data_IF_960551779999
#
_entry.id   IF_960551779999
#
_cell.length_a   1.000
_cell.length_b   1.000
_cell.length_c   1.000
_cell.angle_alpha   90.00
_cell.angle_beta   90.00
_cell.angle_gamma   90.00
#
_symmetry.space_group_name_H-M   'P 1'
#
loop_
_entity.id
_entity.type
_entity.pdbx_description
1 polymer ?
#
# COMPACT_ATOMS: atom_id res chain seq x y z
N UNK A 1 5.87 26.51 -35.21
CA UNK A 1 6.07 25.25 -35.05
C UNK A 1 7.48 24.56 -35.24
N UNK A 2 8.06 24.04 -36.42
CA UNK A 2 9.26 23.23 -36.75
C UNK A 2 10.40 24.22 -36.14
N UNK A 3 10.76 25.94 -36.42
CA UNK A 3 11.52 26.11 -35.46
C UNK A 3 12.20 26.04 -34.18
N UNK A 4 10.66 26.14 -33.57
CA UNK A 4 10.71 25.94 -32.06
C UNK A 4 10.97 24.58 -31.83
N UNK A 5 10.52 23.95 -32.86
CA UNK A 5 11.40 22.41 -32.29
C UNK A 5 12.85 22.14 -32.16
N UNK A 6 13.25 22.81 -33.87
CA UNK A 6 15.00 22.47 -33.88
C UNK A 6 15.89 23.44 -33.04
N UNK A 7 15.04 24.30 -32.16
CA UNK A 7 16.18 25.54 -31.58
C UNK A 7 16.10 24.17 -29.47
N UNK A 8 14.47 23.89 -29.79
CA UNK A 8 14.17 23.38 -27.96
C UNK A 8 14.73 21.86 -27.95
N UNK A 9 14.53 21.28 -28.93
CA UNK A 9 14.65 19.51 -28.79
C UNK A 9 16.68 19.20 -29.06
N UNK A 10 17.43 19.86 -29.35
CA UNK A 10 18.95 19.35 -29.26
C UNK A 10 19.35 19.67 -27.68
N UNK A 11 19.14 20.99 -27.22
CA UNK A 11 19.68 21.48 -25.85
C UNK A 11 19.05 19.81 -24.72
N UNK A 12 17.61 19.77 -25.25
CA UNK A 12 17.26 18.79 -24.19
C UNK A 12 16.95 16.91 -24.68
N UNK A 13 18.09 16.47 -25.75
CA UNK A 13 17.89 15.67 -26.63
C UNK A 13 17.73 13.87 -25.86
N UNK A 14 18.46 14.18 -25.01
CA UNK A 14 18.53 12.92 -23.84
C UNK A 14 17.28 12.86 -23.15
N UNK A 15 16.58 14.11 -22.64
CA UNK A 15 15.18 14.01 -21.92
C UNK A 15 14.15 13.82 -22.88
N UNK A 16 14.16 14.47 -23.82
CA UNK A 16 13.33 13.53 -25.22
C UNK A 16 13.34 12.13 -25.84
N UNK A 17 14.43 11.82 -25.85
CA UNK A 17 14.68 10.31 -26.02
C UNK A 17 14.02 9.27 -24.83
N UNK A 18 14.64 9.69 -23.56
CA UNK A 18 14.22 9.46 -22.43
C UNK A 18 12.34 8.89 -22.14
N UNK A 19 11.80 10.22 -22.42
CA UNK A 19 10.14 10.51 -22.48
C UNK A 19 9.77 9.41 -23.81
N UNK A 20 10.60 9.55 -24.72
CA UNK A 20 10.26 8.60 -26.17
C UNK A 20 10.69 7.14 -26.45
N UNK A 21 11.05 6.56 -24.68
CA UNK A 21 11.99 5.39 -24.71
C UNK A 21 12.78 5.09 -25.84
N UNK A 22 13.44 5.83 -26.46
CA UNK A 22 14.41 5.83 -27.45
C UNK A 22 15.55 5.32 -27.15
N UNK A 23 16.65 4.48 -27.29
CA UNK A 23 17.59 4.16 -26.53
C UNK A 23 18.66 5.65 -26.73
N UNK A 24 19.38 5.91 -25.86
CA UNK A 24 20.28 6.79 -26.09
C UNK A 24 21.32 5.97 -27.14
N UNK A 25 21.87 6.81 -28.18
CA UNK A 25 22.70 5.80 -28.77
C UNK A 25 23.94 5.54 -28.03
N UNK A 26 23.95 4.02 -27.96
CA UNK A 26 24.96 3.61 -27.31
C UNK A 26 26.34 4.09 -27.52
N UNK A 27 27.30 4.08 -26.44
CA UNK A 27 28.40 4.59 -26.16
C UNK A 27 29.42 3.54 -27.08
N UNK A 28 30.13 3.76 -28.24
CA UNK A 28 30.61 2.46 -28.96
C UNK A 28 32.01 2.53 -28.06
N UNK A 29 32.50 1.54 -27.80
CA UNK A 29 33.49 1.15 -26.92
C UNK A 29 34.44 0.24 -28.08
N UNK A 30 34.03 0.34 -29.07
CA UNK A 30 35.07 -0.61 -29.42
C UNK A 30 36.24 0.18 -29.69
N UNK A 31 36.30 1.16 -29.82
CA UNK A 31 37.82 1.31 -29.38
C UNK A 31 38.49 2.15 -28.24
N UNK A 32 37.41 1.64 -27.39
CA UNK A 32 38.30 2.08 -25.56
C UNK A 32 39.54 1.25 -25.71
N UNK A 33 40.43 2.05 -25.15
CA UNK A 33 41.77 1.03 -24.68
C UNK A 33 41.21 0.86 -23.29
N UNK A 34 41.19 -0.63 -22.92
CA UNK A 34 40.55 -1.34 -21.63
C UNK A 34 42.12 -1.65 -20.88
N UNK A 35 43.05 -1.45 -21.90
CA UNK A 35 44.41 -1.67 -20.96
C UNK A 35 44.67 -1.31 -19.28
N UNK A 36 44.68 -2.05 -18.55
CA UNK A 36 44.39 -1.03 -17.35
C UNK A 36 43.42 -0.45 -16.30
N UNK A 37 42.36 -0.29 -17.12
CA UNK A 37 40.85 -0.35 -16.53
C UNK A 37 40.18 -1.48 -16.03
N UNK A 38 40.54 -1.88 -14.56
CA UNK A 38 39.44 -2.53 -13.47
C UNK A 38 38.31 -2.07 -14.48
N UNK A 39 37.82 -3.19 -14.69
CA UNK A 39 36.17 -3.63 -15.65
C UNK A 39 35.65 -4.54 -14.58
N UNK A 40 36.08 -4.71 -13.15
CA UNK A 40 35.34 -5.62 -12.88
C UNK A 40 33.68 -5.07 -12.14
N UNK A 41 33.82 -3.49 -12.82
CA UNK A 41 32.29 -3.21 -11.94
C UNK A 41 31.73 -3.02 -12.94
N UNK A 42 32.08 -3.40 -14.60
CA UNK A 42 30.96 -3.49 -15.30
C UNK A 42 30.35 -4.78 -15.69
N UNK A 43 30.93 -5.64 -14.82
CA UNK A 43 30.62 -6.98 -15.43
C UNK A 43 29.00 -7.19 -14.06
N UNK A 44 28.22 -7.84 -15.01
CA UNK A 44 26.71 -8.15 -13.86
C UNK A 44 27.01 -9.22 -13.18
N UNK A 45 26.24 -9.24 -11.55
CA UNK A 45 26.18 -9.86 -10.56
C UNK A 45 25.89 -11.20 -11.13
N UNK A 46 25.17 -11.19 -11.69
CA UNK A 46 24.26 -12.21 -12.43
C UNK A 46 24.52 -12.71 -13.52
N UNK A 47 24.57 -13.99 -13.91
CA UNK A 47 24.83 -15.06 -14.94
C UNK A 47 23.40 -14.43 -15.75
N UNK A 48 22.42 -14.39 -15.51
CA UNK A 48 21.23 -14.71 -16.57
C UNK A 48 20.12 -13.44 -16.12
N UNK A 49 18.78 -13.17 -16.75
CA UNK A 49 18.28 -11.97 -15.78
C UNK A 49 17.14 -12.67 -15.13
N UNK A 50 16.92 -13.84 -15.11
CA UNK A 50 15.70 -14.62 -14.29
C UNK A 50 16.48 -14.78 -13.42
N UNK A 51 17.96 -14.80 -12.73
CA UNK A 51 18.90 -15.13 -11.34
C UNK A 51 18.35 -13.72 -10.81
N UNK A 52 18.71 -12.72 -11.82
CA UNK A 52 18.47 -11.10 -10.88
C UNK A 52 17.06 -10.63 -10.43
N UNK A 53 16.50 -11.49 -11.25
CA UNK A 53 14.50 -11.41 -11.11
C UNK A 53 14.38 -12.01 -9.49
N UNK A 54 15.30 -13.10 -9.43
CA UNK A 54 14.70 -13.84 -8.33
C UNK A 54 15.10 -13.33 -7.03
N UNK A 55 16.52 -12.78 -7.67
CA UNK A 55 16.66 -12.22 -6.44
C UNK A 55 16.52 -10.87 -6.19
N UNK A 56 15.99 -9.95 -7.04
CA UNK A 56 15.19 -8.87 -6.64
C UNK A 56 14.13 -9.14 -5.70
N UNK A 57 13.64 -10.51 -6.33
CA UNK A 57 11.73 -10.59 -5.58
C UNK A 57 12.51 -11.03 -3.95
N UNK A 58 13.28 -11.69 -3.96
CA UNK A 58 14.01 -12.36 -2.70
C UNK A 58 14.35 -11.15 -1.76
N UNK A 59 15.03 -10.28 -2.28
CA UNK A 59 15.78 -9.01 -1.49
C UNK A 59 14.34 -8.00 -1.35
N UNK A 60 13.34 -7.67 -2.03
CA UNK A 60 12.33 -6.79 -1.93
C UNK A 60 11.38 -7.43 -0.41
N UNK A 61 11.51 -8.94 -0.54
CA UNK A 61 10.40 -9.44 0.36
C UNK A 61 11.43 -9.48 1.88
N UNK A 62 12.74 -9.58 1.40
CA UNK A 62 13.54 -9.74 2.95
C UNK A 62 13.26 -8.03 3.84
N UNK A 63 13.21 -7.05 2.74
CA UNK A 63 13.53 -5.87 2.93
C UNK A 63 11.84 -5.34 3.88
N UNK A 64 10.84 -5.53 3.23
CA UNK A 64 9.44 -5.31 3.86
C UNK A 64 9.54 -6.29 4.97
N UNK A 65 9.98 -7.12 4.86
CA UNK A 65 9.67 -8.37 6.56
C UNK A 65 10.87 -6.95 7.26
N UNK A 66 11.89 -7.20 7.37
CA UNK A 66 12.51 -6.13 8.18
C UNK A 66 12.11 -4.53 8.66
N UNK A 67 11.39 -4.19 7.11
CA UNK A 67 10.52 -2.75 7.75
C UNK A 67 9.14 -2.59 8.18
N UNK A 68 8.30 -3.94 8.48
CA UNK A 68 7.06 -4.18 9.42
C UNK A 68 7.39 -4.07 10.28
N UNK A 69 6.62 -3.14 10.83
CA UNK A 69 6.82 -3.07 12.73
C UNK A 69 5.06 -3.54 13.22
N UNK A 70 5.38 -4.27 13.80
CA UNK A 70 4.81 -4.95 14.86
C UNK A 70 4.20 -3.88 16.36
N UNK A 71 3.33 -2.88 16.26
CA UNK A 71 2.85 -1.65 17.24
C UNK A 71 2.13 -2.39 18.69
N UNK A 72 1.32 -3.37 18.31
CA UNK A 72 0.52 -4.41 19.01
C UNK A 72 0.36 -5.65 19.08
N UNK A 73 -0.08 -6.18 19.77
CA UNK A 73 -0.62 -7.97 19.89
C UNK A 73 -0.74 -8.35 21.16
N UNK A 74 -1.82 -8.06 21.45
CA UNK A 74 -2.67 -8.04 22.73
C UNK A 74 -3.15 -9.35 22.75
N UNK A 75 -2.86 -10.32 23.89
CA UNK A 75 -3.15 -11.74 24.13
C UNK A 75 -2.58 -12.38 23.00
N UNK A 76 -1.27 -11.90 22.45
CA UNK A 76 -0.72 -13.37 21.58
C UNK A 76 -1.13 -13.49 20.23
N UNK A 77 -2.23 -12.78 19.74
CA UNK A 77 -3.25 -13.04 19.03
C UNK A 77 -1.92 -13.39 17.73
N UNK A 78 -1.52 -12.41 17.19
CA UNK A 78 -0.28 -12.85 16.26
C UNK A 78 0.87 -13.97 16.60
N UNK A 79 0.65 -14.75 15.86
CA UNK A 79 0.35 -15.33 14.92
C UNK A 79 -0.64 -15.77 14.99
N UNK A 80 -1.48 -16.14 13.09
CA UNK A 80 -2.58 -16.80 13.10
C UNK A 80 -2.41 -17.60 12.65
N UNK A 81 -2.95 -18.81 12.85
CA UNK A 81 -3.50 -19.89 11.95
C UNK A 81 -3.95 -20.27 11.15
N UNK A 82 -2.95 -20.72 10.11
CA UNK A 82 -3.43 -20.73 8.52
C UNK A 82 -5.26 -21.13 8.26
N UNK A 83 -5.76 -21.49 9.38
CA UNK A 83 -6.95 -21.94 8.83
C UNK A 83 -8.00 -20.90 9.10
N UNK A 84 -7.25 -19.21 9.49
CA UNK A 84 -7.82 -18.24 9.67
C UNK A 84 -8.54 -17.32 8.05
N UNK A 85 -9.68 -17.06 8.26
CA UNK A 85 -9.99 -16.43 7.21
C UNK A 85 -9.87 -15.02 7.86
N UNK A 86 -9.41 -13.72 6.63
CA UNK A 86 -9.60 -12.66 7.21
C UNK A 86 -10.61 -11.52 5.65
N UNK A 87 -11.27 -11.11 6.57
CA UNK A 87 -11.83 -9.97 6.13
C UNK A 87 -11.21 -8.75 5.85
N UNK A 88 -10.70 -8.47 4.75
CA UNK A 88 -9.98 -6.95 4.38
C UNK A 88 -11.36 -5.88 4.28
N UNK A 89 -11.55 -4.88 5.03
CA UNK A 89 -11.85 -4.40 5.43
C UNK A 89 -11.61 -2.41 4.90
N UNK A 90 -12.05 -2.20 4.15
CA UNK A 90 -11.49 -0.23 3.22
C UNK A 90 -10.48 -0.89 1.94
N UNK A 91 -11.70 -0.07 0.88
CA UNK A 91 -11.14 0.16 0.10
C UNK A 91 -9.67 0.13 -0.47
N UNK A 92 -8.96 0.85 0.42
CA UNK A 92 -7.24 0.61 0.66
C UNK A 92 -6.71 -0.64 1.13
N UNK A 93 -7.56 -1.52 1.06
CA UNK A 93 -7.15 -2.82 1.03
C UNK A 93 -7.04 -3.63 -0.59
N UNK A 94 -7.30 -3.51 -1.61
CA UNK A 94 -8.07 -3.87 -2.80
C UNK A 94 -6.62 -3.02 -3.41
N UNK A 95 -6.55 -1.49 -3.09
CA UNK A 95 -6.08 -0.63 -3.78
C UNK A 95 -4.67 0.14 -2.71
N UNK A 96 -3.84 -0.90 -2.25
CA UNK A 96 -2.90 -1.17 -1.43
C UNK A 96 -1.82 0.11 -1.80
N UNK A 97 -1.33 0.91 -1.14
CA UNK A 97 -0.18 2.19 -1.59
C UNK A 97 0.91 1.29 -1.31
N UNK A 98 1.39 1.62 -2.59
CA UNK A 98 2.74 0.87 -2.94
C UNK A 98 2.66 0.03 -4.48
N UNK A 99 4.18 -0.52 -4.78
CA UNK A 99 4.16 -1.07 -6.06
C UNK A 99 3.79 -2.38 -5.41
N UNK A 100 2.37 -3.45 -6.14
CA UNK A 100 1.84 -4.64 -5.45
C UNK A 100 2.19 -4.96 -6.72
N UNK A 101 3.11 -5.75 -7.46
CA UNK A 101 2.78 -6.64 -8.39
C UNK A 101 1.61 -8.38 -7.64
N UNK A 102 1.93 -8.30 -6.29
CA UNK A 102 1.02 -9.55 -6.13
C UNK A 102 0.23 -8.79 -4.68
N UNK A 103 -1.31 -9.21 -4.63
CA UNK A 103 -1.90 -7.85 -4.33
C UNK A 103 -2.55 -8.89 -2.94
N UNK A 104 -3.47 -8.37 -1.68
CA UNK A 104 -2.97 -8.44 -0.58
C UNK A 104 -3.97 -9.89 -0.19
N UNK A 105 -5.32 -10.59 -1.61
CA UNK A 105 -5.71 -11.57 -1.82
C UNK A 105 -5.07 -12.42 -2.07
N UNK A 106 -4.03 -12.50 -3.10
CA UNK A 106 -3.37 -13.47 -3.37
C UNK A 106 -2.32 -13.89 -2.44
N UNK A 107 -1.41 -12.99 -1.99
CA UNK A 107 -0.27 -12.92 -0.93
C UNK A 107 -0.57 -13.44 0.48
N UNK A 108 -2.02 -13.55 0.74
CA UNK A 108 -2.54 -14.10 1.98
C UNK A 108 -3.25 -15.99 1.66
N UNK A 109 -3.86 -15.86 0.37
CA UNK A 109 -3.92 -17.04 0.33
C UNK A 109 -2.70 -18.28 -0.10
N UNK A 110 -1.51 -17.66 -1.08
CA UNK A 110 -0.84 -18.02 -1.15
C UNK A 110 0.33 -18.66 -0.02
N UNK A 111 0.01 -17.61 1.15
CA UNK A 111 0.31 -17.89 2.77
C UNK A 111 -0.25 -19.43 3.50
N UNK A 112 -1.23 -19.76 2.58
CA UNK A 112 -2.39 -20.66 3.26
C UNK A 112 -3.85 -20.12 3.83
N UNK A 113 -3.55 -18.36 4.14
CA UNK A 113 -4.89 -18.01 4.79
C UNK A 113 -5.99 -18.21 4.05
N UNK A 114 -7.31 -18.47 4.97
CA UNK A 114 -8.70 -17.82 3.90
C UNK A 114 -8.65 -16.61 4.01
N UNK A 115 -9.15 -15.35 2.57
CA UNK A 115 -9.51 -14.74 2.23
C UNK A 115 -11.38 -14.62 2.11
N UNK A 116 -12.03 -13.92 2.72
CA UNK A 116 -13.51 -13.49 2.53
C UNK A 116 -13.80 -12.95 0.75
N UNK A 117 -14.36 -13.24 0.17
CA UNK A 117 -13.82 -13.45 -1.34
C UNK A 117 -15.38 -12.36 -1.71
N UNK A 118 -16.24 -12.17 -0.80
CA UNK A 118 -17.54 -11.73 -1.35
C UNK A 118 -17.23 -9.83 -0.67
N UNK A 119 -16.61 -9.91 0.44
CA UNK A 119 -16.17 -8.59 0.44
C UNK A 119 -14.89 -7.97 -0.34
N UNK A 120 -13.71 -9.08 -0.23
CA UNK A 120 -13.09 -9.04 -1.28
C UNK A 120 -14.00 -7.87 -2.78
N UNK A 121 -14.44 -8.94 -3.47
CA UNK A 121 -15.20 -8.69 -4.60
C UNK A 121 -16.09 -7.25 -4.35
N UNK A 122 -16.53 -7.25 -3.57
CA UNK A 122 -17.52 -6.05 -2.79
C UNK A 122 -16.30 -4.43 -2.90
N UNK A 123 -15.21 -4.38 -2.85
CA UNK A 123 -13.90 -3.34 -3.42
C UNK A 123 -13.59 -3.43 -4.37
N UNK A 124 -13.31 -4.60 -4.91
CA UNK A 124 -12.68 -4.28 -6.16
C UNK A 124 -13.16 -4.25 -7.38
N UNK A 125 -14.85 -5.21 -7.93
CA UNK A 125 -15.78 -5.09 -8.38
C UNK A 125 -17.27 -4.36 -8.22
N UNK A 126 -17.67 -4.48 -7.25
CA UNK A 126 -18.34 -4.00 -6.38
C UNK A 126 -19.24 -2.56 -6.32
N UNK A 127 -19.85 -2.43 -5.43
CA UNK A 127 -20.39 -1.07 -4.84
C UNK A 127 -19.34 -0.08 -3.94
N UNK A 128 -18.20 -0.85 -4.03
CA UNK A 128 -17.02 -0.05 -3.16
C UNK A 128 -16.01 0.43 -3.66
N UNK A 129 -16.53 0.00 -4.59
CA UNK A 129 -15.25 -0.24 -5.85
C UNK A 129 -14.56 1.82 -6.13
N UNK A 130 -15.78 2.46 -6.10
CA UNK A 130 -16.13 3.72 -6.66
C UNK A 130 -15.67 4.79 -5.23
N UNK A 131 -15.40 4.20 -4.27
CA UNK A 131 -14.47 4.43 -3.40
C UNK A 131 -12.84 4.27 -3.19
N UNK A 132 -12.25 5.41 -1.95
CA UNK A 132 -11.19 5.03 -2.14
C UNK A 132 -10.31 6.91 -1.92
N UNK A 133 -8.89 6.67 -1.66
CA UNK A 133 -8.26 7.82 -1.48
C UNK A 133 -8.18 8.84 -2.54
N UNK A 134 -7.93 10.13 -2.56
CA UNK A 134 -7.43 11.12 -3.15
C UNK A 134 -6.26 10.21 -3.83
N UNK A 135 -5.79 10.82 -5.40
CA UNK A 135 -4.17 10.76 -5.50
C UNK A 135 -3.26 11.62 -4.72
N UNK A 136 -3.27 12.58 -4.19
CA UNK A 136 -2.47 13.32 -3.46
C UNK A 136 -2.09 14.64 -4.35
N UNK A 137 -0.94 14.50 -5.07
CA UNK A 137 -0.52 15.18 -6.36
C UNK A 137 0.23 14.07 -6.97
N UNK A 138 -0.36 14.22 -8.13
CA UNK A 138 1.25 13.39 -9.14
C UNK A 138 1.70 14.17 -10.13
N UNK A 139 1.30 15.79 -10.71
CA UNK A 139 2.06 16.33 -11.36
C UNK A 139 2.25 17.73 -10.65
N UNK A 140 3.53 18.31 -10.68
CA UNK A 140 3.46 19.88 -10.67
C UNK A 140 2.53 20.85 -11.50
N UNK A 141 1.69 21.20 -10.30
CA UNK A 141 0.85 22.29 -10.79
C UNK A 141 -0.64 21.56 -10.65
N UNK A 142 -1.16 20.32 -10.55
CA UNK A 142 -2.12 19.58 -10.11
C UNK A 142 -2.97 20.10 -9.15
N UNK A 143 -4.49 20.15 -9.07
CA UNK A 143 -5.03 20.49 -7.98
C UNK A 143 -4.49 18.99 -6.71
N UNK A 144 -4.56 19.56 -5.75
CA UNK A 144 -4.47 18.37 -4.40
C UNK A 144 -5.72 17.49 -4.13
N UNK A 145 -5.52 16.33 -4.21
CA UNK A 145 -6.54 15.40 -3.74
C UNK A 145 -6.23 14.43 -2.80
N UNK A 146 -6.48 15.13 -1.25
CA UNK A 146 -6.06 14.25 -0.36
C UNK A 146 -7.51 13.75 0.26
N UNK A 147 -8.21 13.60 -0.37
CA UNK A 147 -9.77 13.11 0.09
C UNK A 147 -9.44 11.54 0.82
N UNK A 148 -9.80 11.26 2.00
CA UNK A 148 -9.97 9.56 2.04
C UNK A 148 -10.81 8.71 1.37
N UNK A 149 -12.46 9.53 1.23
CA UNK A 149 -13.21 8.85 0.74
C UNK A 149 -13.79 6.99 0.81
N UNK A 150 -13.63 6.94 1.99
CA UNK A 150 -13.87 5.51 2.40
C UNK A 150 -15.59 5.29 2.25
N UNK A 151 -15.69 3.89 1.90
CA UNK A 151 -16.78 3.17 1.46
C UNK A 151 -17.52 3.52 2.92
N UNK A 152 -18.92 3.98 2.55
CA UNK A 152 -19.81 4.26 4.55
C UNK A 152 -20.11 2.72 4.65
N UNK A 153 -20.25 2.15 5.99
CA UNK A 153 -21.13 1.57 6.11
C UNK A 153 -22.45 1.07 5.83
N UNK A 154 -22.69 1.97 5.87
CA UNK A 154 -24.21 1.97 5.06
C UNK A 154 -24.71 1.00 3.57
N UNK A 155 -23.34 1.89 3.11
CA UNK A 155 -22.85 0.92 1.33
C UNK A 155 -22.83 -0.16 1.80
N UNK A 156 -21.80 -0.91 2.59
CA UNK A 156 -21.97 -2.72 3.14
C UNK A 156 -22.98 -2.69 3.81
N UNK A 157 -23.75 -2.53 4.49
CA UNK A 157 -24.62 -2.83 5.42
C UNK A 157 -26.10 -3.13 3.74
N UNK A 158 -25.75 -2.46 3.13
CA UNK A 158 -26.57 -2.47 1.90
C UNK A 158 -26.89 -3.87 0.74
N UNK A 159 -25.59 -4.25 1.11
CA UNK A 159 -25.44 -5.59 0.08
C UNK A 159 -25.42 -6.35 0.81
N UNK A 160 -26.33 -7.11 -0.31
CA UNK A 160 -26.93 -8.29 0.35
C UNK A 160 -26.03 -9.74 0.75
N UNK A 161 -25.99 -10.04 2.69
CA UNK A 161 -24.76 -11.34 2.66
C UNK A 161 -23.95 -10.30 3.39
N UNK A 162 -23.63 -9.56 2.45
CA UNK A 162 -21.60 -9.11 2.86
C UNK A 162 -21.64 -9.10 4.32
N UNK A 163 -22.50 -8.55 5.41
CA UNK A 163 -21.90 -8.35 6.83
C UNK A 163 -21.72 -9.75 7.39
N UNK A 164 -23.16 -10.79 6.64
CA UNK A 164 -22.78 -12.40 6.98
C UNK A 164 -21.70 -12.69 6.24
N UNK A 165 -20.93 -12.11 5.57
CA UNK A 165 -19.96 -13.03 5.07
C UNK A 165 -18.58 -12.83 5.86
N UNK A 166 -18.49 -12.21 6.57
CA UNK A 166 -17.69 -11.15 7.56
C UNK A 166 -17.81 -12.38 9.31
N UNK A 167 -18.72 -12.64 9.20
CA UNK A 167 -19.01 -13.88 10.68
C UNK A 167 -17.80 -14.48 10.31
N UNK A 168 -17.52 -15.52 11.63
CA UNK A 168 -16.33 -15.76 11.71
C UNK A 168 -15.06 -15.65 11.03
N UNK A 169 -14.78 -14.70 10.36
CA UNK A 169 -13.45 -14.13 9.67
C UNK A 169 -12.77 -13.49 10.98
N UNK A 170 -11.34 -12.94 10.82
CA UNK A 170 -10.99 -11.87 11.42
C UNK A 170 -10.73 -10.90 10.68
N UNK A 171 -11.36 -9.72 10.73
CA UNK A 171 -10.99 -8.18 9.65
C UNK A 171 -10.10 -7.61 9.97
N UNK A 172 -9.54 -7.35 8.99
CA UNK A 172 -8.18 -6.32 8.85
C UNK A 172 -8.55 -5.12 8.41
N UNK A 173 -8.48 -3.88 9.31
CA UNK A 173 -9.18 -2.53 8.24
C UNK A 173 -7.63 -2.23 8.46
N UNK A 174 -7.27 -1.84 7.34
CA UNK A 174 -6.56 -0.73 6.33
C UNK A 174 -6.95 0.39 6.36
N UNK A 175 -5.70 1.18 7.49
CA UNK A 175 -6.08 2.22 7.52
C UNK A 175 -4.64 3.00 6.38
N UNK A 176 -4.91 3.57 5.77
CA UNK A 176 -3.97 4.60 4.97
C UNK A 176 -4.05 5.84 4.58
N UNK A 177 -3.15 6.75 4.61
CA UNK A 177 -2.57 8.25 4.35
C UNK A 177 -1.96 8.59 2.85
N UNK A 178 -2.28 9.01 2.33
CA UNK A 178 -1.46 9.57 0.95
C UNK A 178 -0.20 10.57 1.89
N UNK A 179 0.89 10.51 1.98
CA UNK A 179 1.88 11.11 1.97
C UNK A 179 2.83 10.88 0.31
N UNK A 180 3.11 12.00 0.10
CA UNK A 180 4.58 12.01 -1.64
C UNK A 180 5.17 12.70 -1.20
N UNK A 181 6.01 12.70 -2.35
CA UNK A 181 7.61 12.85 -2.62
C UNK A 181 6.86 14.61 -3.16
N UNK A 182 7.48 15.85 -2.94
CA UNK A 182 7.00 17.29 -3.63
C UNK A 182 6.49 17.98 -3.03
N UNK A 183 5.04 17.36 -1.99
CA UNK A 183 4.25 17.71 -1.54
C UNK A 183 3.92 17.43 0.14
N UNK A 184 3.80 18.51 0.75
CA UNK A 184 3.70 17.92 2.36
C UNK A 184 2.18 17.54 2.55
N UNK A 185 1.60 16.70 3.11
CA UNK A 185 0.38 16.29 3.49
C UNK A 185 -0.05 17.44 4.64
N UNK A 186 -1.82 17.64 4.13
CA UNK A 186 -2.47 18.75 4.78
C UNK A 186 -2.34 18.27 6.63
N UNK A 187 -2.38 19.47 7.03
CA UNK A 187 -2.68 19.49 8.40
C UNK A 187 -3.77 19.41 9.01
N UNK A 188 -4.87 19.50 8.19
CA UNK A 188 -6.39 19.03 8.43
C UNK A 188 -7.16 18.63 7.13
N UNK A 189 -8.22 17.85 7.27
CA UNK A 189 -9.16 17.42 6.10
C UNK A 189 -9.85 18.36 5.84
N UNK A 190 -9.56 19.96 6.06
CA UNK A 190 -10.81 21.05 6.04
C UNK A 190 -11.13 21.12 4.32
N UNK A 191 -10.26 20.99 3.48
CA UNK A 191 -10.19 21.08 2.21
C UNK A 191 -10.42 19.76 1.38
N UNK A 192 -10.56 18.63 1.78
CA UNK A 192 -9.90 17.14 1.60
C UNK A 192 -11.47 16.64 1.67
N UNK A 193 -12.64 16.83 2.52
CA UNK A 193 -13.74 16.21 2.81
C UNK A 193 -15.10 17.25 2.91
N UNK A 194 -15.89 16.77 2.67
CA UNK A 194 -17.53 17.39 2.37
C UNK A 194 -18.25 17.60 3.62
N UNK A 195 -17.92 16.83 4.71
CA UNK A 195 -18.16 16.29 5.78
C UNK A 195 -17.40 16.92 7.12
N UNK A 196 -18.77 18.35 7.65
CA UNK A 196 -18.41 19.16 8.34
C UNK A 196 -17.61 18.95 9.51
N UNK A 197 -17.75 17.65 10.09
CA UNK A 197 -17.40 17.40 11.49
C UNK A 197 -16.07 16.97 10.93
N UNK A 198 -15.57 16.28 10.19
CA UNK A 198 -14.12 15.99 10.15
C UNK A 198 -13.20 17.35 9.64
N UNK A 199 -13.65 18.25 9.11
CA UNK A 199 -13.22 19.54 8.92
C UNK A 199 -12.05 20.31 9.61
N UNK A 200 -12.38 20.03 11.04
CA UNK A 200 -11.64 20.24 11.87
C UNK A 200 -10.59 19.49 12.61
N UNK A 201 -10.59 18.25 11.81
CA UNK A 201 -9.80 17.05 12.31
C UNK A 201 -8.57 16.94 12.03
N UNK A 202 -7.55 16.39 12.26
CA UNK A 202 -6.26 16.64 11.91
C UNK A 202 -5.92 15.55 10.44
N UNK A 203 -5.41 15.11 9.40
CA UNK A 203 -4.98 14.29 8.65
C UNK A 203 -5.10 12.78 9.15
N UNK A 204 -4.43 13.23 10.22
CA UNK A 204 -3.60 11.72 11.07
C UNK A 204 -4.71 10.85 11.61
N UNK A 205 -5.76 11.48 11.80
CA UNK A 205 -6.44 10.94 12.61
C UNK A 205 -8.21 10.08 11.71
N UNK A 206 -8.73 9.15 12.61
CA UNK A 206 -9.64 8.64 11.07
C UNK A 206 -10.81 9.78 11.13
N UNK A 207 -11.55 9.85 10.11
CA UNK A 207 -12.61 10.48 9.38
C UNK A 207 -13.62 9.64 9.89
N UNK A 208 -14.79 10.26 10.33
CA UNK A 208 -16.02 9.97 10.76
C UNK A 208 -16.81 8.61 10.36
N UNK A 209 -15.90 8.35 8.65
CA UNK A 209 -16.82 7.31 8.38
C UNK A 209 -15.75 6.00 8.56
N UNK A 210 -14.83 6.25 8.74
CA UNK A 210 -13.62 5.75 9.22
C UNK A 210 -14.16 4.78 10.95
N UNK A 211 -14.21 5.74 11.40
CA UNK A 211 -14.77 5.47 13.03
C UNK A 211 -16.24 4.93 13.26
N UNK A 212 -16.81 4.97 12.06
CA UNK A 212 -18.33 4.27 12.16
C UNK A 212 -17.63 2.41 11.81
N UNK A 213 -17.28 2.70 10.90
CA UNK A 213 -16.68 1.25 10.16
C UNK A 213 -15.39 0.38 11.58
N UNK A 214 -14.87 1.24 12.50
CA UNK A 214 -13.80 0.82 13.34
C UNK A 214 -14.72 0.77 14.68
N UNK A 215 -16.59 1.25 14.72
CA UNK A 215 -17.32 0.97 15.75
C UNK A 215 -17.98 -0.46 15.55
N UNK A 216 -17.97 -0.29 14.43
CA UNK A 216 -18.90 -1.31 13.55
C UNK A 216 -17.78 -2.97 14.21
N UNK A 217 -16.87 -2.85 13.20
CA UNK A 217 -15.66 -4.21 13.69
C UNK A 217 -15.78 -4.09 15.21
N UNK A 218 -15.62 -3.31 15.87
CA UNK A 218 -15.50 -3.31 17.42
C UNK A 218 -16.35 -3.86 18.76
N UNK A 219 -17.63 -3.89 17.99
CA UNK A 219 -19.12 -4.17 18.20
C UNK A 219 -19.97 -5.69 17.88
N UNK A 220 -18.95 -6.17 16.72
CA UNK A 220 -19.42 -7.54 16.16
C UNK A 220 -18.45 -8.50 16.38
N UNK A 221 -16.96 -7.90 16.46
CA UNK A 221 -16.01 -8.90 16.21
C UNK A 221 -14.84 -9.13 17.86
N UNK A 222 -14.25 -10.18 17.87
CA UNK A 222 -13.46 -10.60 19.57
C UNK A 222 -12.55 -10.08 19.12
N UNK A 223 -11.58 -10.44 17.53
CA UNK A 223 -11.16 -9.71 17.15
C UNK A 223 -10.66 -9.20 16.04
N UNK A 224 -10.48 -8.12 15.86
CA UNK A 224 -9.63 -6.83 14.73
C UNK A 224 -8.35 -6.34 14.64
N UNK A 225 -7.60 -6.62 13.41
CA UNK A 225 -6.78 -6.05 12.54
C UNK A 225 -6.46 -4.61 12.14
N UNK A 226 -5.51 -3.54 12.71
CA UNK A 226 -5.65 -2.83 12.63
C UNK A 226 -4.11 -2.45 11.35
N UNK A 227 -4.24 -2.84 10.18
CA UNK A 227 -3.11 -2.56 9.48
C UNK A 227 -3.29 -1.40 9.16
N UNK A 228 -2.10 -0.25 8.96
CA UNK A 228 -0.98 0.41 9.17
C UNK A 228 -0.85 0.70 7.68
N UNK A 229 -1.01 1.57 6.47
CA UNK A 229 -0.71 1.78 5.12
C UNK A 229 -0.02 3.29 4.87
N UNK A 230 0.66 3.96 5.82
CA UNK A 230 0.92 5.17 5.35
C UNK A 230 2.31 5.39 5.98
N UNK A 231 3.20 6.35 5.13
CA UNK A 231 4.61 6.90 5.23
C UNK A 231 4.98 7.38 6.09
N UNK A 232 3.38 8.58 6.73
CA UNK A 232 3.98 9.48 7.63
C UNK A 232 3.27 8.71 8.86
N UNK A 233 3.75 9.28 10.15
CA UNK A 233 3.33 8.97 11.39
C UNK A 233 1.75 9.59 11.38
N UNK A 234 0.88 8.70 12.39
CA UNK A 234 -0.20 8.98 12.44
C UNK A 234 -0.48 8.70 14.11
N UNK A 235 -1.76 9.38 14.05
CA UNK A 235 -1.95 9.30 15.24
C UNK A 235 -3.03 8.07 15.86
N UNK A 236 -2.15 7.33 16.77
CA UNK A 236 -3.20 5.50 17.27
C UNK A 236 -3.32 5.85 18.98
N UNK A 237 -3.64 7.40 19.43
CA UNK A 237 -4.41 7.70 20.54
C UNK A 237 -6.00 7.24 20.84
N UNK A 238 -7.22 6.83 19.66
CA UNK A 238 -8.02 7.00 19.64
C UNK A 238 -7.79 4.86 19.65
N UNK A 239 -6.95 4.26 19.12
CA UNK A 239 -6.90 3.17 18.71
C UNK A 239 -7.43 2.02 20.52
N UNK A 240 -7.44 2.84 21.93
CA UNK A 240 -7.40 2.38 23.33
C UNK A 240 -9.08 2.28 23.50
N UNK A 241 -9.74 3.51 22.23
CA UNK A 241 -11.07 3.48 22.32
C UNK A 241 -11.86 2.00 21.67
N UNK A 242 -10.79 0.88 20.92
CA UNK A 242 -11.56 0.26 20.53
C UNK A 242 -10.95 -1.04 20.99
N UNK A 243 -11.40 -1.92 22.19
CA UNK A 243 -10.63 -2.85 22.46
C UNK A 243 -10.52 -4.49 21.71
N UNK A 244 -11.31 -4.05 20.90
CA UNK A 244 -11.37 -5.41 20.16
C UNK A 244 -9.90 -5.11 18.76
N UNK A 245 -9.10 -4.02 18.98
CA UNK A 245 -8.47 -3.87 18.06
C UNK A 245 -7.19 -4.71 19.09
N UNK A 246 -6.86 -5.85 18.86
CA UNK A 246 -5.77 -6.78 19.56
C UNK A 246 -4.47 -6.59 18.52
N UNK A 247 -4.73 -6.24 17.71
CA UNK A 247 -3.27 -6.62 16.77
C UNK A 247 -3.19 -5.24 15.59
N UNK A 248 -1.63 -4.31 15.85
CA UNK A 248 -1.69 -3.04 14.96
C UNK A 248 -0.43 -3.35 14.63
N UNK A 249 -0.43 -3.34 13.44
CA UNK A 249 0.87 -3.47 12.55
C UNK A 249 0.64 -2.29 11.66
N UNK A 250 1.99 -1.99 11.35
CA UNK A 250 2.21 -0.74 10.18
C UNK A 250 3.48 -1.75 8.95
N UNK A 251 3.03 -1.51 7.84
CA UNK A 251 3.54 -1.86 6.31
C UNK A 251 2.97 -1.21 5.82
N UNK A 252 3.72 0.39 5.22
CA UNK A 252 3.79 1.18 4.13
C UNK A 252 4.80 0.88 2.93
N UNK A 253 4.06 0.93 1.81
CA UNK A 253 5.05 0.97 1.03
C UNK A 253 5.89 -0.06 0.73
N UNK A 254 5.49 -1.31 0.81
CA UNK A 254 6.51 -2.18 0.70
C UNK A 254 7.01 -2.67 -0.58
N UNK A 255 6.87 -2.00 -1.77
CA UNK A 255 7.45 -2.87 -2.94
C UNK A 255 6.29 -3.92 -3.57
N UNK A 256 6.70 -4.61 -4.48
CA UNK A 256 6.20 -5.62 -5.62
C UNK A 256 5.73 -6.91 -4.95
N UNK A 257 6.40 -6.97 -3.90
CA UNK A 257 6.14 -8.21 -3.16
C UNK A 257 5.98 -8.38 -1.84
N UNK A 258 6.46 -7.21 -1.44
CA UNK A 258 6.17 -7.15 -0.21
C UNK A 258 4.91 -7.51 1.16
N UNK A 259 3.61 -7.39 0.43
CA UNK A 259 2.34 -8.11 0.66
C UNK A 259 2.50 -9.36 1.51
N UNK A 260 3.41 -10.69 0.19
CA UNK A 260 4.00 -11.83 0.56
C UNK A 260 4.73 -11.59 1.86
N UNK A 261 5.56 -10.81 2.28
CA UNK A 261 6.19 -10.77 3.67
C UNK A 261 5.52 -10.15 4.56
N UNK A 262 4.41 -9.51 4.67
CA UNK A 262 3.03 -9.28 5.81
C UNK A 262 2.69 -10.94 5.93
N UNK A 263 2.19 -11.38 4.63
CA UNK A 263 1.20 -12.73 4.95
C UNK A 263 2.25 -13.86 5.80
N UNK A 264 3.40 -13.38 5.28
CA UNK A 264 4.36 -14.62 6.11
C UNK A 264 4.80 -14.32 7.83
N UNK A 265 4.62 -13.06 8.08
CA UNK A 265 4.15 -12.25 9.62
C UNK A 265 3.20 -12.84 9.97
N UNK A 266 1.83 -12.88 9.57
CA UNK A 266 0.51 -13.16 10.35
C UNK A 266 0.82 -14.76 10.17
N UNK A 267 1.08 -15.41 9.31
CA UNK A 267 1.67 -16.56 9.57
C UNK A 267 2.84 -17.63 10.77
N UNK A 268 3.51 -16.32 11.23
CA UNK A 268 4.36 -16.80 11.82
C UNK A 268 5.75 -17.29 11.11
N UNK A 269 5.92 -16.88 10.27
CA UNK A 269 6.72 -17.83 9.11
C UNK A 269 7.77 -16.62 9.13
N UNK A 270 7.77 -15.35 9.05
CA UNK A 270 8.73 -14.42 9.05
C UNK A 270 8.15 -13.58 10.57
N UNK A 271 9.20 -13.07 11.15
CA UNK A 271 9.02 -12.23 12.65
C UNK A 271 9.20 -10.84 11.95
N UNK A 272 8.30 -10.14 12.76
CA UNK A 272 8.56 -8.04 12.41
C UNK A 272 9.89 -7.72 12.68
N UNK A 273 10.89 -7.06 12.07
CA UNK A 273 11.79 -6.53 12.90
C UNK A 273 12.08 -5.34 12.89
N UNK A 274 11.09 -4.18 12.00
CA UNK A 274 11.39 -2.81 11.84
C UNK A 274 10.78 -2.33 13.36
#
# INVERSE_FOLDING_TARGET
>A
GMVAANVLIPPNASSVQSILGLKSGGIDNSKAKTEGINMEYGKPGFDTEDALVEDEIALNKQIAAEGIVLLKNDEGRMPYSTDTTFSFVSHSAVSYIGGNKVDMKTAFEDAGFGVNEDLWKFYSEGNGKDYGLGVGSVSYGDDEDFSINECPLSVMKAEPGLTDSMKNTVPVFVFSRVAGEGRDMPRSMYNHTDVEEDKTKTYLEPDSTELEILQYLNDNFDDVVLLLNSSAAVDLSWVEDYPSIHTVISAPAMGDYGLCSLAEIFSGKANPSG
#
